data_IF_361344394050
#
_entry.id   IF_361344394050
#
_cell.length_a   1.000
_cell.length_b   1.000
_cell.length_c   1.000
_cell.angle_alpha   90.00
_cell.angle_beta   90.00
_cell.angle_gamma   90.00
#
_symmetry.space_group_name_H-M   'P 1'
#
loop_
_entity.id
_entity.type
_entity.pdbx_description
1 polymer ?
#
# COMPACT_ATOMS: atom_id res chain seq x y z
N UNK A 1 -22.66 6.27 -5.88
CA UNK A 1 -22.22 5.51 -4.34
C UNK A 1 -20.73 5.38 -4.39
N UNK A 2 -20.16 5.98 -2.85
CA UNK A 2 -18.76 5.98 -3.04
C UNK A 2 -18.20 4.49 -2.89
N UNK A 3 -16.88 3.63 -3.68
CA UNK A 3 -16.69 2.51 -3.59
C UNK A 3 -15.95 2.56 -2.02
N UNK A 4 -16.36 1.36 -1.35
CA UNK A 4 -16.46 1.16 0.46
C UNK A 4 -14.38 0.49 0.02
N UNK A 5 -13.72 0.62 0.66
CA UNK A 5 -12.48 0.66 1.03
C UNK A 5 -12.05 0.20 2.09
N UNK A 6 -10.78 -0.72 2.65
CA UNK A 6 -10.16 -0.99 3.89
C UNK A 6 -8.90 -1.38 2.78
N UNK A 7 -7.83 -0.11 4.21
CA UNK A 7 -6.89 0.13 3.80
C UNK A 7 -5.75 -0.62 4.80
N UNK A 8 -5.54 -1.48 4.35
CA UNK A 8 -4.70 -2.04 5.28
C UNK A 8 -2.33 -2.33 5.03
N UNK A 9 -1.98 -1.13 5.94
CA UNK A 9 -0.78 -0.36 5.44
C UNK A 9 -0.19 -0.87 6.57
N UNK A 10 1.52 -0.31 6.20
CA UNK A 10 2.38 -0.27 7.31
C UNK A 10 3.04 0.76 7.28
N UNK A 11 2.15 1.77 7.02
CA UNK A 11 2.36 3.65 6.87
C UNK A 11 4.34 4.29 7.01
N UNK A 12 4.54 3.99 5.74
CA UNK A 12 5.59 4.48 5.45
C UNK A 12 5.58 6.15 4.85
N UNK A 13 6.64 6.68 4.03
CA UNK A 13 6.43 7.41 2.66
C UNK A 13 4.88 7.77 2.38
N UNK A 14 5.36 6.26 1.03
CA UNK A 14 4.02 6.12 0.18
C UNK A 14 2.74 5.65 0.68
N UNK A 15 3.00 5.04 1.83
CA UNK A 15 1.36 4.59 2.55
C UNK A 15 0.51 6.20 3.03
N UNK A 16 1.72 6.91 3.31
CA UNK A 16 1.10 8.29 3.72
C UNK A 16 0.43 9.26 2.78
N UNK A 17 0.97 9.28 1.65
CA UNK A 17 0.39 9.59 0.09
C UNK A 17 -0.68 8.35 -0.27
N UNK A 18 -0.55 7.32 -0.22
CA UNK A 18 -1.70 6.83 -0.55
C UNK A 18 -3.11 7.17 0.60
N UNK A 19 -3.10 6.93 1.70
CA UNK A 19 -4.07 7.43 2.75
C UNK A 19 -4.46 8.38 2.43
N UNK A 20 -3.94 9.98 2.19
CA UNK A 20 -4.07 11.23 1.55
C UNK A 20 -5.22 10.93 0.08
N UNK A 21 -4.71 10.52 -0.58
CA UNK A 21 -5.42 10.75 -1.68
C UNK A 21 -6.84 9.76 -1.57
N UNK A 22 -6.59 9.05 -0.86
CA UNK A 22 -7.52 8.06 -0.65
C UNK A 22 -8.79 8.97 0.02
N UNK A 23 -8.54 9.75 1.11
CA UNK A 23 -9.35 10.51 2.08
C UNK A 23 -9.63 11.88 1.45
N UNK A 24 -9.35 11.83 0.28
CA UNK A 24 -9.37 13.60 -0.04
C UNK A 24 -10.82 13.83 -0.38
N UNK A 25 -11.09 15.27 -0.23
CA UNK A 25 -12.41 15.90 0.03
C UNK A 25 -13.16 15.46 -0.80
N UNK A 26 -13.11 15.36 -2.35
CA UNK A 26 -13.39 15.20 -3.32
C UNK A 26 -13.95 13.35 -4.12
N UNK A 27 -12.95 12.76 -3.00
CA UNK A 27 -12.43 11.24 -3.16
C UNK A 27 -13.96 10.36 -3.47
N UNK A 28 -14.18 9.50 -4.86
CA UNK A 28 -15.24 8.70 -4.80
C UNK A 28 -15.09 7.24 -3.97
N UNK A 29 -14.20 7.37 -2.68
CA UNK A 29 -13.96 5.99 -2.11
C UNK A 29 -14.38 6.22 -0.42
N UNK A 30 -14.73 5.65 0.03
CA UNK A 30 -15.32 5.70 1.62
C UNK A 30 -14.22 4.32 2.24
N UNK A 31 -13.35 5.01 2.88
CA UNK A 31 -12.39 4.33 4.09
C UNK A 31 -13.26 3.75 4.86
N UNK A 32 -13.61 2.41 4.91
CA UNK A 32 -14.22 1.80 6.31
C UNK A 32 -13.36 1.78 7.35
N UNK A 33 -11.85 1.23 7.09
CA UNK A 33 -10.96 1.14 8.36
C UNK A 33 -10.04 1.28 7.85
N UNK A 34 -8.84 1.85 8.41
CA UNK A 34 -6.94 1.52 8.43
C UNK A 34 -6.94 0.29 9.27
N UNK A 35 -6.39 -0.57 8.56
CA UNK A 35 -5.67 -1.52 9.36
C UNK A 35 -4.07 -1.59 8.88
N UNK A 36 -3.22 -1.78 10.34
CA UNK A 36 -1.97 -1.66 10.17
C UNK A 36 -1.09 -3.11 10.14
N UNK A 37 0.12 -3.24 9.75
CA UNK A 37 0.97 -4.13 9.37
C UNK A 37 2.28 -4.19 10.36
N UNK A 38 3.26 -5.11 10.28
CA UNK A 38 4.77 -4.77 10.76
C UNK A 38 5.26 -5.04 9.32
N UNK A 39 5.92 -4.15 8.85
CA UNK A 39 6.56 -3.84 7.44
C UNK A 39 8.06 -2.98 7.65
N UNK A 40 7.44 -1.36 6.77
CA UNK A 40 8.50 -0.63 6.78
C UNK A 40 8.97 -0.43 8.36
N UNK A 41 7.85 -0.43 9.52
CA UNK A 41 8.40 -0.75 10.42
C UNK A 41 7.61 -1.61 11.79
N UNK A 42 8.13 -1.00 12.83
CA UNK A 42 7.05 -2.11 14.17
C UNK A 42 5.78 -1.89 13.79
N UNK A 43 4.53 -2.60 14.30
CA UNK A 43 3.19 -2.46 13.42
C UNK A 43 3.00 -1.23 14.53
N UNK A 44 3.45 -1.03 16.10
CA UNK A 44 3.30 -0.06 16.80
C UNK A 44 3.69 1.29 16.24
N UNK A 45 4.98 2.17 15.51
CA UNK A 45 5.43 2.90 14.80
C UNK A 45 4.25 2.96 13.89
N UNK A 46 4.05 1.27 12.77
CA UNK A 46 3.23 2.07 11.97
C UNK A 46 1.62 2.59 12.21
N UNK A 47 1.38 2.04 13.38
CA UNK A 47 -0.70 2.19 14.22
C UNK A 47 -0.36 4.11 14.03
N UNK A 48 0.87 4.00 15.08
CA UNK A 48 0.91 5.73 15.59
C UNK A 48 1.36 6.40 14.27
N UNK A 49 1.89 6.14 12.79
CA UNK A 49 1.80 7.10 11.49
C UNK A 49 0.76 6.84 10.80
N UNK A 50 -0.49 5.74 10.67
CA UNK A 50 -1.47 6.19 10.41
C UNK A 50 -2.38 6.87 11.05
N UNK A 51 -2.38 7.22 12.22
CA UNK A 51 -3.09 7.76 13.10
C UNK A 51 -2.61 9.44 12.70
N UNK A 52 -1.14 9.97 13.34
CA UNK A 52 -1.02 11.14 12.79
C UNK A 52 -1.17 11.39 11.43
N UNK A 53 -1.23 10.74 10.33
CA UNK A 53 -1.62 10.94 8.58
C UNK A 53 -3.09 11.43 9.05
N UNK A 54 -3.90 10.56 9.73
CA UNK A 54 -5.44 10.87 9.66
C UNK A 54 -5.69 11.90 10.12
N UNK A 55 -4.86 12.17 11.30
CA UNK A 55 -4.56 13.79 12.03
C UNK A 55 -4.68 14.36 11.60
N UNK A 56 -3.67 14.67 10.52
CA UNK A 56 -3.43 15.56 9.66
C UNK A 56 -4.30 16.08 8.35
N UNK A 57 -5.05 14.86 7.65
CA UNK A 57 -5.85 15.06 7.16
C UNK A 57 -7.24 15.53 7.64
N UNK A 58 -7.48 15.59 8.95
CA UNK A 58 -8.83 15.96 9.52
C UNK A 58 -9.59 15.05 9.47
N UNK A 59 -8.80 13.67 9.49
CA UNK A 59 -9.88 13.08 9.42
C UNK A 59 -10.07 11.51 10.48
N UNK A 60 -10.37 11.90 11.65
CA UNK A 60 -10.57 11.30 12.83
C UNK A 60 -11.37 10.40 13.02
N UNK A 61 -12.39 10.49 12.19
CA UNK A 61 -13.89 9.48 11.90
C UNK A 61 -13.10 8.04 11.58
N UNK A 62 -11.89 7.76 11.00
CA UNK A 62 -11.72 7.12 10.39
C UNK A 62 -10.93 5.73 11.63
N UNK A 63 -11.58 4.97 11.65
CA UNK A 63 -10.86 3.99 12.74
C UNK A 63 -9.49 3.44 12.53
N UNK A 64 -8.65 3.34 13.31
CA UNK A 64 -7.39 2.76 12.90
C UNK A 64 -7.08 1.56 13.71
N UNK A 65 -7.30 -0.03 13.18
CA UNK A 65 -6.66 -1.13 13.85
C UNK A 65 -5.59 -1.40 14.33
N UNK A 66 -4.48 -1.88 14.98
CA UNK A 66 -3.71 -2.52 14.59
C UNK A 66 -3.54 -4.23 14.54
N UNK A 67 -2.67 -4.49 13.94
CA UNK A 67 -2.89 -5.90 13.08
C UNK A 67 -1.31 -6.14 13.49
N UNK A 68 -1.24 -7.54 12.56
CA UNK A 68 0.49 -8.51 13.21
C UNK A 68 1.72 -7.88 12.90
N UNK A 69 2.39 -8.45 14.02
CA UNK A 69 3.52 -7.72 14.64
C UNK A 69 4.52 -8.55 14.29
N UNK A 70 4.14 -9.43 13.20
CA UNK A 70 5.22 -10.25 12.63
C UNK A 70 4.42 -11.11 11.33
N UNK A 71 5.49 -11.47 10.41
CA UNK A 71 4.49 -12.55 9.38
C UNK A 71 4.35 -13.96 10.21
N UNK A 72 3.46 -14.81 9.30
CA UNK A 72 2.96 -16.40 9.56
C UNK A 72 3.75 -17.00 10.25
N UNK A 73 4.61 -17.32 9.48
CA UNK A 73 6.08 -17.91 9.64
C UNK A 73 7.69 -17.45 10.05
N UNK A 74 7.78 -16.24 9.71
CA UNK A 74 9.23 -15.95 9.78
C UNK A 74 9.32 -14.91 10.62
N UNK A 75 10.80 -14.69 11.39
CA UNK A 75 11.01 -13.27 12.09
C UNK A 75 10.49 -11.88 11.45
N UNK A 76 9.82 -11.16 11.85
CA UNK A 76 9.74 -9.80 12.05
C UNK A 76 11.01 -8.94 10.99
N UNK A 77 11.25 -8.44 9.97
CA UNK A 77 12.01 -7.49 9.04
C UNK A 77 10.93 -6.34 8.62
N UNK A 78 12.20 -5.33 8.82
CA UNK A 78 12.14 -3.75 8.53
C UNK A 78 12.56 -2.81 8.10
N UNK A 79 12.00 -2.00 6.77
CA UNK A 79 12.80 -1.46 5.75
C UNK A 79 13.12 0.14 6.86
N UNK A 80 13.59 0.27 7.83
CA UNK A 80 14.23 1.34 8.81
C UNK A 80 15.36 1.86 8.13
N UNK A 81 15.84 1.64 6.99
CA UNK A 81 16.97 1.96 6.47
C UNK A 81 16.38 3.01 5.24
N UNK A 82 15.02 2.49 4.93
CA UNK A 82 14.49 3.70 3.64
C UNK A 82 13.68 4.36 4.36
N UNK A 83 13.02 4.24 5.43
CA UNK A 83 11.56 5.13 5.87
C UNK A 83 12.03 5.63 7.10
N UNK A 84 13.18 5.36 7.41
CA UNK A 84 13.83 6.11 8.97
C UNK A 84 13.41 5.44 10.13
N UNK A 85 14.02 5.95 11.36
CA UNK A 85 13.56 5.34 12.59
C UNK A 85 12.09 5.50 12.92
N UNK A 86 11.49 6.22 12.37
CA UNK A 86 9.74 6.29 12.71
C UNK A 86 9.38 5.54 11.83
N UNK A 87 9.73 5.55 10.36
CA UNK A 87 8.73 5.29 9.51
C UNK A 87 8.69 6.30 8.58
N UNK A 88 8.37 7.35 9.05
CA UNK A 88 7.82 9.01 8.13
C UNK A 88 8.93 9.85 8.78
N UNK A 89 10.47 9.38 8.65
CA UNK A 89 11.51 10.68 9.00
C UNK A 89 11.05 11.50 7.90
N UNK A 90 11.30 12.59 8.13
CA UNK A 90 11.03 14.30 7.17
C UNK A 90 10.38 15.10 8.43
N UNK A 91 8.94 15.04 8.53
CA UNK A 91 8.12 16.02 8.94
C UNK A 91 8.30 15.76 10.56
N UNK A 92 8.06 16.74 11.24
CA UNK A 92 8.05 16.73 12.53
C UNK A 92 6.69 16.23 13.23
N UNK A 93 5.86 14.65 13.61
CA UNK A 93 5.33 14.13 14.13
C UNK A 93 4.93 13.89 15.79
N UNK A 94 3.48 14.18 15.91
CA UNK A 94 3.84 14.02 17.55
C UNK A 94 4.13 12.45 17.77
N UNK A 95 4.95 11.99 18.42
CA UNK A 95 5.17 10.72 19.07
C UNK A 95 3.97 9.80 19.85
N UNK A 96 3.16 10.43 20.62
CA UNK A 96 1.46 10.33 20.83
C UNK A 96 0.43 10.87 19.75
N UNK A 97 -0.28 10.17 19.02
CA UNK A 97 -1.05 10.31 18.67
C UNK A 97 -2.19 11.01 19.24
N UNK A 98 -3.16 11.60 18.54
CA UNK A 98 -4.30 12.62 19.25
C UNK A 98 -5.42 11.71 20.09
N UNK A 99 -5.53 10.10 19.27
CA UNK A 99 -6.57 9.22 19.77
C UNK A 99 -5.73 7.86 19.44
N UNK A 100 -6.11 6.71 20.06
CA UNK A 100 -6.11 5.56 20.05
C UNK A 100 -6.58 4.64 19.13
N UNK A 101 -5.64 3.73 18.56
CA UNK A 101 -6.26 2.43 17.63
C UNK A 101 -7.09 1.87 18.47
N UNK A 102 -8.32 1.21 17.64
CA UNK A 102 -9.46 0.50 18.20
C UNK A 102 -8.65 -1.14 19.05
N UNK A 103 -9.51 -1.17 20.04
CA UNK A 103 -9.13 -2.64 20.65
C UNK A 103 -8.92 -3.71 19.70
N UNK A 104 -9.97 -3.70 18.94
CA UNK A 104 -10.12 -5.06 18.09
C UNK A 104 -8.95 -5.42 17.38
N UNK A 105 -8.81 -6.06 16.72
CA UNK A 105 -7.21 -6.67 15.85
C UNK A 105 -8.17 -6.60 14.36
N UNK A 106 -6.54 -6.35 13.73
CA UNK A 106 -7.10 -5.31 12.24
C UNK A 106 -8.18 -6.63 11.15
N UNK A 107 -7.73 -7.98 11.42
CA UNK A 107 -7.99 -9.31 11.09
C UNK A 107 -9.37 -9.03 11.29
N UNK A 108 -9.71 -8.99 12.29
CA UNK A 108 -11.17 -9.11 13.04
C UNK A 108 -12.23 -7.56 12.48
N UNK A 109 -11.52 -6.62 12.60
CA UNK A 109 -12.30 -5.46 11.72
C UNK A 109 -12.11 -5.70 10.34
N UNK A 110 -10.92 -6.52 9.57
CA UNK A 110 -11.22 -6.84 8.19
C UNK A 110 -12.38 -7.86 8.14
N UNK A 111 -12.24 -8.57 8.71
CA UNK A 111 -13.91 -9.73 8.59
C UNK A 111 -15.26 -8.71 8.93
N UNK A 112 -14.98 -8.68 10.34
CA UNK A 112 -17.00 -7.51 10.52
C UNK A 112 -17.11 -6.46 9.35
N UNK A 113 -16.07 -5.68 8.69
CA UNK A 113 -16.33 -4.59 7.94
C UNK A 113 -16.68 -5.08 6.40
N UNK A 114 -16.14 -6.02 6.37
CA UNK A 114 -16.51 -7.11 5.06
C UNK A 114 -17.69 -7.56 4.90
N UNK A 115 -17.87 -8.38 6.24
CA UNK A 115 -19.54 -9.03 6.28
C UNK A 115 -21.10 -8.39 6.42
N UNK A 116 -20.17 -7.34 7.31
CA UNK A 116 -21.36 -6.24 7.23
C UNK A 116 -21.58 -5.31 6.83
N UNK A 117 -20.93 -4.74 5.18
CA UNK A 117 -21.01 -4.23 3.99
C UNK A 117 -21.95 -4.18 3.51
N UNK A 118 -23.21 -3.54 3.03
CA UNK A 118 -24.19 -3.64 2.35
C UNK A 118 -24.22 -3.94 0.44
N UNK A 119 -22.50 -3.53 0.14
CA UNK A 119 -21.95 -3.73 -1.05
C UNK A 119 -20.49 -4.53 -1.13
N UNK A 120 -20.16 -5.44 -1.47
CA UNK A 120 -18.47 -5.64 -2.12
C UNK A 120 -17.56 -4.71 -1.51
N UNK A 121 -16.48 -5.10 -0.71
CA UNK A 121 -15.63 -4.23 -0.23
C UNK A 121 -14.02 -4.24 -1.37
N UNK A 122 -13.71 -3.12 -1.54
CA UNK A 122 -12.34 -3.54 -1.95
C UNK A 122 -11.00 -3.71 -0.88
N UNK A 123 -10.18 -4.25 -0.61
CA UNK A 123 -8.82 -4.32 0.13
C UNK A 123 -7.87 -3.65 -0.71
N UNK A 124 -7.20 -2.42 -0.02
CA UNK A 124 -6.36 -2.02 -0.58
C UNK A 124 -5.40 -2.32 0.34
N UNK A 125 -4.20 -3.05 -0.09
CA UNK A 125 -3.06 -3.66 0.61
C UNK A 125 -1.69 -2.98 0.16
N UNK A 126 -1.00 -2.35 0.86
CA UNK A 126 0.30 -1.62 0.75
C UNK A 126 1.25 -2.24 1.48
N UNK A 127 1.31 -3.11 2.27
CA UNK A 127 1.87 -3.28 3.30
C UNK A 127 1.71 -4.74 2.75
N UNK A 128 2.89 -6.14 4.11
CA UNK A 128 2.93 -7.48 3.80
C UNK A 128 1.38 -7.79 3.93
N UNK A 129 0.91 -9.00 3.42
CA UNK A 129 -0.62 -9.57 3.26
C UNK A 129 -0.96 -10.20 4.31
N UNK A 130 0.10 -10.30 5.38
CA UNK A 130 -0.48 -11.05 6.86
C UNK A 130 -2.13 -10.81 7.19
N UNK A 131 -2.17 -9.69 7.35
CA UNK A 131 -3.70 -9.25 8.49
C UNK A 131 -4.89 -9.95 7.37
N UNK A 132 -4.73 -9.71 5.91
CA UNK A 132 -5.49 -10.00 4.77
C UNK A 132 -5.56 -11.51 4.65
N UNK A 133 -4.18 -12.55 4.76
CA UNK A 133 -4.44 -13.41 4.85
C UNK A 133 -4.91 -14.50 6.04
N UNK A 134 -4.34 -13.89 6.90
CA UNK A 134 -5.13 -14.05 8.58
C UNK A 134 -6.75 -13.88 8.57
N UNK A 135 -7.26 -13.34 8.07
CA UNK A 135 -8.60 -12.40 7.71
C UNK A 135 -9.62 -13.89 6.97
N UNK A 136 -8.88 -14.17 5.91
CA UNK A 136 -9.19 -15.21 4.68
C UNK A 136 -9.16 -16.62 5.36
N UNK A 137 -8.04 -16.95 5.96
CA UNK A 137 -7.86 -17.90 6.91
C UNK A 137 -9.04 -18.41 7.71
N UNK A 138 -9.44 -17.43 8.91
CA UNK A 138 -9.90 -16.88 9.60
C UNK A 138 -11.60 -17.18 9.45
N UNK A 139 -12.00 -16.65 8.70
CA UNK A 139 -13.83 -16.49 7.90
C UNK A 139 -13.44 -16.51 6.36
N UNK A 140 -13.53 -17.80 5.52
CA UNK A 140 -13.07 -17.98 4.06
C UNK A 140 -14.01 -17.23 3.31
N UNK A 141 -15.36 -16.72 3.99
CA UNK A 141 -16.69 -16.28 3.11
C UNK A 141 -16.69 -14.99 2.91
N UNK A 142 -15.63 -14.46 3.59
CA UNK A 142 -15.44 -12.90 3.25
C UNK A 142 -14.95 -12.70 1.83
N UNK A 143 -14.06 -13.50 1.48
CA UNK A 143 -13.92 -13.80 -0.12
C UNK A 143 -14.86 -13.61 -1.51
N UNK A 144 -16.21 -13.86 -0.75
CA UNK A 144 -17.46 -13.61 -1.70
C UNK A 144 -18.21 -12.66 -1.27
N UNK A 145 -17.65 -11.32 -0.40
CA UNK A 145 -17.68 -10.33 -0.11
C UNK A 145 -16.91 -8.84 -0.34
N UNK A 146 -15.54 -9.51 -0.88
CA UNK A 146 -14.80 -8.53 -1.39
C UNK A 146 -14.61 -8.27 -3.16
N UNK A 147 -14.78 -7.31 -3.39
CA UNK A 147 -14.64 -6.74 -4.81
C UNK A 147 -13.64 -7.70 -5.38
N UNK A 148 -12.51 -6.87 -4.46
CA UNK A 148 -10.89 -6.97 -5.40
C UNK A 148 -10.43 -6.88 -4.19
N UNK A 149 -9.19 -7.32 -4.49
CA UNK A 149 -7.43 -7.06 -3.42
C UNK A 149 -6.95 -6.06 -4.65
N UNK A 150 -6.73 -4.70 -4.20
CA UNK A 150 -5.41 -3.90 -4.72
C UNK A 150 -4.00 -3.41 -4.22
N UNK A 151 -3.37 -4.87 -4.65
CA UNK A 151 -1.79 -4.50 -3.49
C UNK A 151 -1.01 -3.73 -4.95
N UNK A 152 0.12 -3.39 -3.02
CA UNK A 152 1.20 -2.70 -3.54
C UNK A 152 2.28 -4.03 -3.17
N UNK A 153 2.84 -4.91 -3.94
CA UNK A 153 3.70 -5.79 -3.78
C UNK A 153 4.37 -6.41 -5.27
N UNK A 154 5.66 -7.33 -4.95
CA UNK A 154 6.38 -8.12 -6.03
C UNK A 154 6.52 -7.14 -7.21
N UNK A 155 6.82 -8.18 -8.25
CA UNK A 155 7.68 -7.53 -9.66
C UNK A 155 8.12 -8.49 -10.37
N UNK A 156 8.98 -8.54 -11.56
CA UNK A 156 9.53 -9.40 -12.71
C UNK A 156 10.99 -9.31 -12.09
N UNK A 157 10.99 -8.46 -10.39
CA UNK A 157 12.56 -8.05 -9.94
C UNK A 157 12.11 -7.71 -8.40
N UNK A 158 13.20 -7.87 -7.98
CA UNK A 158 13.10 -7.52 -6.53
C UNK A 158 13.91 -6.23 -6.43
N UNK A 159 13.61 -5.67 -4.71
CA UNK A 159 14.39 -4.31 -4.63
C UNK A 159 14.82 -4.76 -2.55
N UNK A 160 14.59 -6.25 -2.25
CA UNK A 160 14.85 -6.77 -1.45
C UNK A 160 16.19 -7.61 -1.50
N UNK A 161 15.60 -8.58 -2.07
CA UNK A 161 16.84 -9.39 -2.84
C UNK A 161 16.60 -9.34 -4.28
N UNK A 162 17.61 -9.89 -5.30
CA UNK A 162 17.24 -9.70 -6.39
C UNK A 162 16.34 -10.67 -7.33
N UNK A 163 14.96 -11.44 -6.28
CA UNK A 163 14.39 -11.83 -6.80
C UNK A 163 12.94 -11.58 -6.41
N UNK A 164 12.84 -10.73 -5.38
CA UNK A 164 12.12 -10.53 -4.36
C UNK A 164 11.70 -8.84 -3.49
N UNK A 165 10.45 -8.34 -3.89
CA UNK A 165 10.37 -7.47 -3.42
C UNK A 165 10.02 -7.37 -2.30
N UNK A 166 9.93 -6.28 -0.98
CA UNK A 166 9.66 -6.63 0.26
C UNK A 166 9.04 -6.73 0.84
N UNK A 167 7.55 -6.74 0.59
CA UNK A 167 6.13 -6.87 1.08
C UNK A 167 6.01 -8.05 0.54
N UNK A 168 6.09 -9.02 -0.86
CA UNK A 168 5.93 -10.35 -0.76
C UNK A 168 7.30 -10.93 -0.18
N UNK A 169 8.02 -10.46 0.26
CA UNK A 169 9.52 -10.95 0.94
C UNK A 169 9.18 -11.55 2.48
N UNK A 170 8.70 -10.19 3.15
CA UNK A 170 8.17 -10.48 4.50
C UNK A 170 7.53 -11.12 4.84
N UNK A 171 6.23 -12.04 4.05
CA UNK A 171 5.44 -12.75 4.15
C UNK A 171 4.81 -13.31 3.06
N UNK A 172 5.66 -14.38 2.53
CA UNK A 172 5.42 -15.02 0.88
C UNK A 172 4.32 -16.06 1.26
N UNK A 173 4.04 -16.78 2.20
CA UNK A 173 3.24 -17.62 3.00
C UNK A 173 1.87 -16.63 2.85
N UNK A 174 1.56 -15.85 3.25
CA UNK A 174 0.39 -14.83 3.10
C UNK A 174 0.05 -14.26 2.21
N UNK A 175 0.43 -14.08 1.13
CA UNK A 175 1.05 -13.25 -0.43
C UNK A 175 0.66 -14.78 -0.92
N UNK A 176 0.85 -16.07 -1.19
CA UNK A 176 0.41 -17.43 -1.81
C UNK A 176 -0.84 -17.11 -0.94
N UNK A 177 -1.22 -17.03 0.24
CA UNK A 177 -2.50 -17.56 0.62
C UNK A 177 -3.79 -16.57 0.08
N UNK A 178 -3.00 -15.24 -0.41
CA UNK A 178 -4.30 -14.24 -0.97
C UNK A 178 -4.10 -14.71 -2.69
N UNK A 179 -2.95 -15.39 -2.91
CA UNK A 179 -3.63 -15.18 -4.23
C UNK A 179 -3.80 -16.27 -5.26
N UNK A 180 -4.28 -17.01 -3.80
CA UNK A 180 -5.02 -18.70 -4.35
C UNK A 180 -6.78 -18.26 -3.52
N UNK A 181 -6.73 -17.23 -2.96
CA UNK A 181 -8.44 -16.94 -2.88
C UNK A 181 -9.41 -17.00 -3.71
N UNK A 182 -9.06 -16.79 -5.19
CA UNK A 182 -9.72 -16.57 -5.67
C UNK A 182 -10.52 -15.56 -5.79
N UNK A 183 -9.97 -14.41 -5.22
CA UNK A 183 -10.90 -12.96 -5.21
C UNK A 183 -9.96 -12.52 -6.77
N UNK A 184 -10.28 -11.69 -6.69
CA UNK A 184 -10.00 -10.87 -8.02
C UNK A 184 -8.49 -9.96 -7.04
N UNK A 185 -7.42 -10.06 -7.86
CA UNK A 185 -6.40 -9.04 -7.45
C UNK A 185 -5.42 -8.15 -8.70
N UNK A 186 -5.49 -7.27 -8.16
CA UNK A 186 -4.75 -6.03 -9.21
C UNK A 186 -3.50 -5.75 -8.12
N UNK A 187 -2.62 -5.79 -8.99
CA UNK A 187 -1.27 -5.76 -8.54
C UNK A 187 -0.33 -4.98 -9.00
N UNK A 188 0.32 -4.08 -8.48
CA UNK A 188 1.19 -2.68 -8.33
C UNK A 188 2.63 -3.19 -8.24
N UNK A 189 3.28 -3.91 -8.87
CA UNK A 189 4.59 -4.40 -8.86
C UNK A 189 5.48 -3.39 -8.89
N UNK A 190 6.64 -3.75 -8.53
CA UNK A 190 8.29 -2.53 -8.96
C UNK A 190 8.24 -1.87 -10.48
N UNK A 191 7.37 -2.99 -11.84
CA UNK A 191 7.67 -2.95 -12.97
C UNK A 191 6.88 -1.35 -12.99
N UNK A 192 5.51 -1.25 -12.25
CA UNK A 192 5.33 0.15 -12.67
C UNK A 192 5.18 1.24 -11.73
N UNK A 193 5.69 0.48 -10.58
CA UNK A 193 5.69 2.13 -9.36
C UNK A 193 7.14 2.05 -9.71
N UNK A 194 8.19 1.96 -9.86
CA UNK A 194 9.21 2.57 -10.35
C UNK A 194 9.46 3.61 -11.21
N UNK A 195 8.20 3.80 -11.98
CA UNK A 195 7.89 4.50 -13.33
C UNK A 195 7.30 6.16 -12.63
N UNK A 196 6.71 5.93 -11.20
CA UNK A 196 6.38 7.07 -11.00
C UNK A 196 7.50 7.76 -9.65
N UNK A 197 8.64 8.86 -10.33
CA UNK A 197 9.01 9.12 -9.47
C UNK A 197 8.99 10.40 -9.29
N UNK A 198 8.73 10.71 -7.54
CA UNK A 198 9.13 11.91 -7.15
C UNK A 198 10.32 12.69 -7.38
N UNK A 199 10.58 13.48 -8.40
CA UNK A 199 11.79 14.11 -8.55
C UNK A 199 11.76 15.45 -8.00
N UNK A 200 12.91 16.31 -8.11
CA UNK A 200 12.65 17.79 -7.90
C UNK A 200 11.63 18.73 -8.42
N UNK A 201 11.04 18.26 -10.05
CA UNK A 201 10.21 19.40 -10.13
C UNK A 201 8.47 18.72 -9.86
N UNK A 202 8.48 17.17 -9.38
CA UNK A 202 7.42 16.95 -8.68
C UNK A 202 7.15 17.94 -7.32
N UNK A 203 8.31 17.51 -6.42
CA UNK A 203 8.10 18.39 -4.95
C UNK A 203 8.31 20.22 -5.41
N UNK A 204 8.67 20.58 -5.88
CA UNK A 204 8.54 22.25 -6.61
C UNK A 204 7.10 22.43 -6.76
N UNK A 205 6.64 21.67 -7.49
CA UNK A 205 5.24 21.54 -7.98
C UNK A 205 4.12 21.45 -6.75
N UNK A 206 4.00 20.78 -5.56
CA UNK A 206 3.22 20.56 -4.68
C UNK A 206 3.83 21.71 -3.67
N UNK A 207 5.20 22.10 -3.34
CA UNK A 207 5.44 23.09 -2.24
C UNK A 207 4.61 24.51 -2.85
N UNK A 208 4.41 24.82 -4.25
CA UNK A 208 3.33 26.13 -4.64
C UNK A 208 1.75 25.50 -3.73
N UNK A 209 1.75 24.28 -3.54
CA UNK A 209 0.30 24.71 -2.70
C UNK A 209 0.33 24.96 -1.50
N UNK A 210 -0.61 25.93 -1.02
CA UNK A 210 -0.34 26.43 0.20
C UNK A 210 -1.35 25.74 1.16
N UNK A 211 -1.20 24.61 2.08
CA UNK A 211 -1.90 24.04 2.95
C UNK A 211 -1.56 22.45 3.46
N UNK A 212 -1.41 22.81 4.90
CA UNK A 212 -0.75 21.97 5.62
C UNK A 212 -0.68 20.01 5.15
N UNK A 213 -1.43 19.69 4.49
CA UNK A 213 -0.95 18.53 3.87
C UNK A 213 0.08 18.24 2.32
N UNK A 214 -0.58 19.36 2.22
CA UNK A 214 0.14 19.54 0.67
C UNK A 214 1.98 20.15 1.23
N UNK A 215 2.22 20.60 2.29
CA UNK A 215 3.37 20.80 2.40
C UNK A 215 3.71 19.51 3.63
N UNK A 216 3.10 18.52 4.34
CA UNK A 216 3.56 17.29 4.97
C UNK A 216 4.18 16.37 4.15
N UNK A 217 3.41 16.23 2.92
CA UNK A 217 3.95 15.45 1.39
C UNK A 217 4.89 15.99 1.10
N UNK A 218 5.19 17.32 1.19
CA UNK A 218 6.98 17.63 0.37
C UNK A 218 7.89 17.40 1.61
N UNK A 219 7.32 17.38 2.94
CA UNK A 219 8.47 17.12 3.30
C UNK A 219 8.97 15.16 3.63
N UNK A 220 7.67 14.70 3.43
CA UNK A 220 7.88 12.98 2.79
C UNK A 220 8.92 12.83 1.79
N UNK A 221 7.99 13.30 1.01
CA UNK A 221 8.80 13.50 -0.24
C UNK A 221 10.98 13.71 -0.58
N UNK A 222 10.84 15.09 0.09
CA UNK A 222 12.15 15.47 0.28
C UNK A 222 13.42 14.38 1.08
N UNK A 223 12.75 13.54 2.19
CA UNK A 223 13.47 12.39 2.66
C UNK A 223 13.63 11.90 2.10
N UNK A 224 12.59 10.96 1.33
CA UNK A 224 12.06 9.63 0.69
C UNK A 224 13.24 9.82 -0.90
N UNK A 225 12.85 11.06 -1.37
CA UNK A 225 14.19 11.03 -2.51
C UNK A 225 15.12 11.05 -1.81
N UNK A 226 15.72 11.75 -1.33
CA UNK A 226 17.11 11.59 -0.26
C UNK A 226 17.36 10.18 -0.10
N UNK A 227 16.94 9.28 0.53
CA UNK A 227 17.36 7.89 0.81
C UNK A 227 16.91 6.82 -0.57
N UNK A 228 16.46 6.94 -1.64
CA UNK A 228 16.35 6.54 -2.80
C UNK A 228 17.74 6.79 -3.34
N UNK A 229 18.26 8.19 -3.61
CA UNK A 229 19.24 8.51 -3.91
C UNK A 229 20.56 7.57 -3.62
N UNK A 230 20.41 7.53 -2.27
CA UNK A 230 21.69 6.65 -0.98
C UNK A 230 21.95 5.63 -1.67
N UNK A 231 20.63 4.95 -1.67
CA UNK A 231 20.84 3.52 -1.73
C UNK A 231 20.59 2.96 -2.90
N UNK A 232 19.47 3.45 -3.56
CA UNK A 232 19.23 2.79 -4.93
C UNK A 232 19.80 3.44 -6.01
N UNK A 233 20.51 4.89 -5.72
CA UNK A 233 21.34 5.99 -7.11
C UNK A 233 19.80 6.14 -8.18
N UNK A 234 18.73 6.43 -7.54
CA UNK A 234 17.66 7.09 -8.21
C UNK A 234 17.39 8.16 -7.83
N UNK A 235 16.69 9.12 -8.94
CA UNK A 235 16.52 10.55 -8.78
C UNK A 235 15.53 11.10 -8.24
N UNK A 236 14.34 10.52 -7.81
CA UNK A 236 13.53 10.60 -6.87
C UNK A 236 12.89 9.54 -6.42
N UNK A 237 12.02 9.57 -5.84
CA UNK A 237 11.57 8.19 -4.16
C UNK A 237 10.47 7.91 -5.26
N UNK A 238 10.10 6.65 -5.61
CA UNK A 238 8.82 5.98 -6.13
C UNK A 238 7.71 6.05 -5.19
N UNK A 239 6.79 6.50 -5.63
CA UNK A 239 5.52 6.64 -4.92
C UNK A 239 5.01 5.15 -4.98
N UNK A 240 5.40 4.07 -4.68
CA UNK A 240 4.92 2.57 -4.56
C UNK A 240 3.37 2.49 -4.60
N UNK A 241 2.74 2.84 -3.04
CA UNK A 241 1.12 2.57 -2.11
C UNK A 241 0.32 3.48 -3.50
N UNK A 242 0.64 4.55 -3.59
CA UNK A 242 -0.13 5.84 -3.97
C UNK A 242 -0.32 5.10 -5.54
N UNK A 243 0.04 4.54 -6.26
CA UNK A 243 -0.31 3.45 -7.61
C UNK A 243 -1.89 2.70 -7.12
N UNK A 244 -1.73 1.95 -6.06
CA UNK A 244 -2.50 1.55 -5.69
C UNK A 244 -4.16 2.06 -5.63
N UNK A 245 -3.85 3.66 -4.86
CA UNK A 245 -5.20 4.46 -5.01
C UNK A 245 -5.54 5.01 -5.96
N UNK A 246 -4.47 5.42 -6.88
CA UNK A 246 -4.69 6.43 -7.88
C UNK A 246 -5.09 5.67 -9.37
N UNK A 247 -5.21 3.84 -9.21
CA UNK A 247 -5.91 3.23 -10.07
C UNK A 247 -7.00 3.10 -9.59
N UNK A 248 -7.50 3.18 -8.36
CA UNK A 248 -9.22 3.71 -8.35
C UNK A 248 -9.95 4.49 -8.51
N UNK A 249 -9.03 5.29 -8.12
CA UNK A 249 -9.79 7.11 -8.81
C UNK A 249 -9.62 7.30 -9.99
N UNK A 250 -8.36 6.28 -10.95
CA UNK A 250 -8.70 6.39 -12.47
C UNK A 250 -7.76 5.04 -13.25
N UNK A 251 -9.17 4.37 -13.58
CA UNK A 251 -8.02 2.93 -13.77
C UNK A 251 -7.23 3.02 -15.16
N UNK A 252 -7.53 4.25 -15.81
CA UNK A 252 -7.25 4.08 -17.03
C UNK A 252 -5.89 4.78 -17.49
N UNK A 253 -5.19 5.62 -16.06
CA UNK A 253 -4.22 5.75 -16.20
C UNK A 253 -3.00 4.38 -16.23
N UNK A 254 -3.61 3.35 -15.91
CA UNK A 254 -2.55 1.98 -16.08
C UNK A 254 -2.73 1.06 -16.72
N UNK A 255 -2.11 0.19 -17.60
CA UNK A 255 -2.00 -0.70 -18.61
C UNK A 255 -1.99 -2.02 -17.59
N UNK A 256 -3.36 -2.47 -17.34
CA UNK A 256 -3.15 -3.94 -16.38
C UNK A 256 -3.87 -4.72 -17.40
N UNK A 257 -2.59 -6.05 -17.49
CA UNK A 257 -2.97 -7.05 -18.34
C UNK A 257 -3.36 -8.61 -17.16
N UNK A 258 -4.16 -9.32 -18.18
CA UNK A 258 -4.21 -10.77 -17.03
C UNK A 258 -3.09 -11.83 -17.21
N UNK A 259 -2.81 -11.73 -15.76
CA UNK A 259 -1.71 -12.80 -15.77
C UNK A 259 -1.98 -13.91 -14.70
N UNK A 260 -1.53 -15.02 -14.96
CA UNK A 260 -0.70 -16.10 -13.82
C UNK A 260 0.32 -15.98 -12.82
N UNK A 261 0.17 -15.56 -11.55
CA UNK A 261 0.57 -15.57 -10.36
C UNK A 261 1.07 -16.25 -9.51
N UNK A 262 2.57 -17.14 -9.50
CA UNK A 262 2.44 -18.52 -8.23
C UNK A 262 3.54 -17.30 -7.71
N UNK A 263 3.76 -17.40 -6.10
CA UNK A 263 4.36 -17.31 -5.08
C UNK A 263 5.32 -17.88 -4.80
N UNK A 264 7.19 -17.91 -4.64
CA UNK A 264 7.94 -18.96 -4.11
C UNK A 264 8.14 -18.40 -2.78
N UNK A 265 7.79 -19.63 -1.73
CA UNK A 265 7.50 -19.11 -0.28
C UNK A 265 8.48 -20.26 0.26
N UNK A 266 9.31 -21.47 -0.04
CA UNK A 266 10.21 -22.34 0.20
C UNK A 266 11.79 -22.59 0.30
N UNK A 267 11.97 -22.29 -1.34
CA UNK A 267 13.79 -21.92 -1.67
C UNK A 267 14.06 -21.46 -0.47
N UNK A 268 14.98 -20.72 0.07
CA UNK A 268 15.92 -19.65 0.49
C UNK A 268 16.71 -19.00 -0.39
N UNK A 269 17.37 -18.98 -1.71
CA UNK A 269 17.60 -18.77 -2.72
C UNK A 269 16.33 -17.42 -3.21
N UNK A 270 15.41 -18.00 -3.54
CA UNK A 270 13.70 -17.40 -4.53
C UNK A 270 12.67 -17.05 -3.62
N UNK A 271 12.90 -17.27 -1.96
CA UNK A 271 11.76 -16.49 -1.52
C UNK A 271 11.44 -15.82 -1.31
N UNK A 272 9.79 -14.98 -1.57
CA UNK A 272 9.22 -13.89 -1.77
C UNK A 272 9.20 -13.45 -3.45
N UNK A 273 10.05 -14.41 -4.25
CA UNK A 273 9.75 -13.93 -5.58
C UNK A 273 8.38 -14.16 -6.14
N UNK A 274 7.50 -13.15 -6.88
CA UNK A 274 6.01 -13.23 -7.60
C UNK A 274 7.03 -13.65 -8.92
N UNK A 275 6.38 -15.11 -9.46
CA UNK A 275 6.65 -15.46 -10.79
C UNK A 275 5.22 -15.17 -11.86
N UNK A 276 5.96 -14.29 -12.40
CA UNK A 276 4.85 -13.50 -13.33
C UNK A 276 4.74 -13.86 -14.42
N UNK A 277 3.45 -14.87 -15.08
CA UNK A 277 3.67 -15.42 -16.34
C UNK A 277 2.70 -14.38 -17.55
N UNK A 278 4.13 -13.51 -17.94
CA UNK A 278 3.41 -12.24 -18.41
C UNK A 278 3.98 -13.13 -20.21
N UNK A 279 4.21 -14.25 -20.60
CA UNK A 279 4.32 -14.91 -21.53
C UNK A 279 3.10 -15.76 -21.85
N UNK A 280 2.58 -16.07 -20.92
CA UNK A 280 1.44 -17.47 -20.86
C UNK A 280 2.39 -18.89 -20.55
N UNK A 281 3.46 -19.02 -20.46
CA UNK A 281 4.57 -19.98 -20.69
C UNK A 281 4.00 -21.53 -20.13
N UNK A 282 3.28 -21.05 -19.10
CA UNK A 282 2.97 -21.98 -18.10
C UNK A 282 1.36 -22.72 -18.39
N UNK A 283 0.63 -22.17 -19.25
CA UNK A 283 -0.51 -22.33 -19.68
C UNK A 283 -1.55 -22.46 -18.67
N UNK A 284 -1.37 -21.91 -17.02
CA UNK A 284 -2.53 -22.07 -16.24
C UNK A 284 -3.19 -20.40 -16.88
N UNK A 285 -4.59 -20.41 -16.27
CA UNK A 285 -5.39 -19.41 -16.29
C UNK A 285 -4.93 -18.12 -14.93
N UNK A 286 -5.30 -17.44 -15.93
CA UNK A 286 -4.81 -15.72 -14.84
C UNK A 286 -5.68 -16.09 -13.49
N UNK A 287 -4.91 -15.54 -12.14
CA UNK A 287 -5.61 -14.93 -11.05
C UNK A 287 -5.24 -13.66 -10.90
N UNK A 288 -4.80 -12.92 -11.46
CA UNK A 288 -4.60 -11.35 -11.72
C UNK A 288 -4.54 -10.30 -12.39
N UNK A 289 -4.80 -9.44 -12.28
CA UNK A 289 -3.97 -8.49 -13.10
C UNK A 289 -2.88 -7.51 -12.62
N UNK A 290 -1.99 -7.11 -13.67
CA UNK A 290 -0.70 -7.13 -13.35
C UNK A 290 -0.65 -5.52 -13.75
N UNK A 291 0.24 -4.44 -13.38
CA UNK A 291 0.36 -3.18 -13.90
C UNK A 291 1.61 -3.47 -14.67
N UNK A 292 1.77 -3.03 -16.02
CA UNK A 292 2.56 -2.66 -16.68
C UNK A 292 3.26 -1.68 -17.29
N UNK A 293 2.45 -0.28 -17.31
CA UNK A 293 2.54 0.94 -17.88
C UNK A 293 1.60 1.59 -16.89
N UNK A 294 2.22 2.65 -16.70
CA UNK A 294 1.53 3.68 -16.35
C UNK A 294 1.87 5.42 -17.09
N UNK A 295 0.52 6.33 -17.27
CA UNK A 295 0.63 7.52 -17.67
C UNK A 295 1.18 8.41 -16.55
N UNK A 296 2.46 8.81 -16.42
CA UNK A 296 3.02 9.31 -15.48
C UNK A 296 2.89 11.22 -14.92
N UNK A 297 2.88 11.80 -16.22
CA UNK A 297 2.02 12.85 -16.27
C UNK A 297 0.77 13.22 -15.82
N UNK A 298 -0.30 12.51 -16.22
CA UNK A 298 -1.47 12.74 -15.35
C UNK A 298 -1.45 12.09 -14.14
N UNK A 299 -0.74 10.72 -14.27
CA UNK A 299 -0.70 10.56 -12.11
C UNK A 299 -0.32 11.92 -11.66
N UNK A 300 0.73 12.38 -11.87
CA UNK A 300 1.14 13.86 -11.16
C UNK A 300 0.37 14.84 -11.00
N UNK A 301 -0.99 14.95 -12.02
CA UNK A 301 -2.11 15.98 -12.54
C UNK A 301 -2.95 15.69 -11.16
N UNK A 302 -3.50 14.17 -11.20
CA UNK A 302 -4.18 13.79 -10.31
C UNK A 302 -3.83 13.69 -8.74
N UNK A 303 -2.65 13.61 -8.45
CA UNK A 303 -2.17 13.96 -7.29
C UNK A 303 -2.37 15.54 -7.01
N UNK A 304 -1.52 16.36 -7.73
CA UNK A 304 -2.18 17.83 -7.60
C UNK A 304 -3.21 18.40 -7.05
N UNK A 305 -4.16 17.94 -8.04
CA UNK A 305 -5.50 18.33 -7.79
C UNK A 305 -6.29 17.69 -6.40
N UNK A 306 -5.99 16.05 -6.19
CA UNK A 306 -6.17 15.80 -4.76
C UNK A 306 -5.54 17.11 -3.73
N UNK A 307 -4.35 17.23 -3.65
CA UNK A 307 -3.81 18.02 -2.41
C UNK A 307 -4.23 19.17 -2.32
N UNK A 308 -4.76 20.05 -3.94
CA UNK A 308 -5.45 21.13 -3.41
C UNK A 308 -6.76 20.98 -3.16
N UNK A 309 -7.64 19.86 -2.83
CA UNK A 309 -8.65 19.68 -2.41
C UNK A 309 -8.39 19.96 -0.68
N UNK A 310 -7.89 19.69 -0.02
CA UNK A 310 -7.69 19.93 1.28
C UNK A 310 -7.04 21.94 1.61
N UNK A 311 -7.45 22.49 0.57
CA UNK A 311 -7.05 23.86 1.13
C UNK A 311 -8.77 24.56 2.03
#
# INVERSE_FOLDING_TARGET
>A
MKRKIIMDCDPGHDDAIALILAGAIDSPLEILAVTTVAGNQSVDKNTTNALNVLDIMGRQDIAVAKGADRPLIKPAAFASEIHGESGLDGPKLPSTPSRQAVAMPASDVIINKVMTSDTPVTIVATGPLTNVATALIREPRIAEHIESITLMGGGTFGNWTPTAEFNIWVDAEAAKRVFESGITINVFGLDVTHQVLADEHVIERFESINNPVAQFVVELLQFFKKTYKTHFNMDGGPIHDACTILYLLQPELFAMVPVNIDIEHQSPLTYGTMAVDLNHVTGKPANAYFATAVDVEEVWNLIDHKLRTYE
#
